data_IF_235068506648
#
_entry.id   IF_235068506648
#
_cell.length_a   1.000
_cell.length_b   1.000
_cell.length_c   1.000
_cell.angle_alpha   90.00
_cell.angle_beta   90.00
_cell.angle_gamma   90.00
#
_symmetry.space_group_name_H-M   'P 1'
#
loop_
_entity.id
_entity.type
_entity.pdbx_description
1 polymer ?
#
# COMPACT_ATOMS: atom_id res chain seq x y z
N UNK A 1 17.76 -0.13 45.89
CA UNK A 1 16.98 -0.99 45.16
C UNK A 1 16.87 -0.44 43.43
N UNK A 2 17.65 -1.08 42.34
CA UNK A 2 17.87 -0.96 41.60
C UNK A 2 16.60 -0.92 40.69
N UNK A 3 16.14 0.08 39.64
CA UNK A 3 15.17 -0.10 38.88
C UNK A 3 15.67 -0.78 37.93
N UNK A 4 14.68 -2.13 38.06
CA UNK A 4 14.69 -3.32 36.72
C UNK A 4 14.35 -2.36 35.51
N UNK A 5 15.43 -2.10 34.67
CA UNK A 5 14.79 -1.33 33.38
C UNK A 5 14.09 -2.78 32.31
N UNK A 6 13.07 -2.45 32.60
CA UNK A 6 12.24 -3.23 31.46
C UNK A 6 12.39 -2.87 29.81
N UNK A 7 13.72 -3.50 29.53
CA UNK A 7 13.84 -3.02 28.17
C UNK A 7 12.46 -3.96 27.57
N UNK A 8 11.59 -3.22 26.97
CA UNK A 8 10.41 -3.82 26.27
C UNK A 8 10.92 -4.13 24.86
N UNK A 9 10.73 -5.27 24.79
CA UNK A 9 11.25 -5.61 23.32
C UNK A 9 10.50 -5.71 22.22
N UNK A 10 8.95 -4.46 22.49
CA UNK A 10 8.16 -3.87 21.30
C UNK A 10 9.30 -2.75 20.62
N UNK A 11 8.63 -3.07 19.11
CA UNK A 11 9.20 -2.20 18.75
C UNK A 11 8.21 -0.72 18.49
N UNK A 12 8.94 0.00 18.86
CA UNK A 12 7.98 1.88 18.35
C UNK A 12 8.82 2.85 17.47
N UNK A 13 7.97 3.23 16.10
CA UNK A 13 8.39 3.75 15.58
C UNK A 13 6.85 4.83 15.36
N UNK A 14 7.46 6.19 14.51
CA UNK A 14 6.46 7.56 14.46
C UNK A 14 5.97 6.92 13.07
N UNK A 15 4.79 7.51 12.74
CA UNK A 15 3.91 7.27 11.29
C UNK A 15 3.47 8.80 11.62
N UNK A 16 4.49 9.32 10.18
CA UNK A 16 3.21 11.01 9.81
C UNK A 16 2.33 10.26 9.17
N UNK A 17 1.25 10.69 8.94
CA UNK A 17 -0.19 10.73 8.13
C UNK A 17 -0.70 12.38 8.12
N UNK A 18 -1.20 13.21 6.94
CA UNK A 18 -1.47 14.35 7.05
C UNK A 18 -1.42 15.17 7.77
N UNK A 19 0.21 15.26 7.80
CA UNK A 19 1.53 16.22 8.66
C UNK A 19 1.22 16.04 10.05
N UNK A 20 0.21 15.49 10.76
CA UNK A 20 0.13 14.68 11.57
C UNK A 20 1.24 13.79 12.22
N UNK A 21 1.86 13.40 13.27
CA UNK A 21 2.47 12.09 13.60
C UNK A 21 1.47 11.26 14.54
N UNK A 22 1.65 10.52 14.35
CA UNK A 22 0.97 8.85 15.52
C UNK A 22 2.47 8.10 15.59
N UNK A 23 2.05 7.22 17.06
CA UNK A 23 3.18 6.42 17.80
C UNK A 23 2.29 5.26 17.26
N UNK A 24 3.42 4.51 16.29
CA UNK A 24 3.14 2.76 16.47
C UNK A 24 3.69 2.06 17.33
N UNK A 25 3.05 0.97 17.83
CA UNK A 25 3.94 -0.05 18.85
C UNK A 25 3.34 -1.23 18.24
N UNK A 26 4.42 -2.67 18.50
CA UNK A 26 4.28 -3.50 17.92
C UNK A 26 5.07 -4.65 19.11
N UNK A 27 4.07 -5.43 19.84
CA UNK A 27 4.54 -5.59 20.96
C UNK A 27 4.34 -7.44 20.48
N UNK A 28 5.18 -8.22 20.62
CA UNK A 28 6.11 -9.39 20.54
C UNK A 28 5.25 -10.10 20.80
N UNK A 29 4.56 -9.47 22.59
CA UNK A 29 3.93 -10.70 23.25
C UNK A 29 3.02 -10.83 23.08
N UNK A 30 2.05 -9.74 22.28
CA UNK A 30 0.81 -9.54 22.20
C UNK A 30 -0.02 -11.57 21.24
N UNK A 31 -0.90 -11.56 22.27
CA UNK A 31 -1.04 -13.23 21.85
C UNK A 31 -2.33 -13.24 20.90
N UNK A 32 -3.14 -12.07 20.65
CA UNK A 32 -4.05 -11.92 19.64
C UNK A 32 -4.13 -12.72 18.64
N UNK A 33 -2.90 -11.66 17.89
CA UNK A 33 -3.10 -12.23 16.60
C UNK A 33 -1.74 -13.39 16.13
N UNK A 34 -1.84 -14.24 15.57
CA UNK A 34 -0.98 -15.16 15.13
C UNK A 34 0.54 -14.42 14.27
N UNK A 35 -0.37 -13.41 13.25
CA UNK A 35 1.00 -12.49 13.22
C UNK A 35 0.98 -11.32 13.52
N UNK A 36 2.13 -10.85 14.45
CA UNK A 36 2.73 -9.71 14.78
C UNK A 36 1.94 -8.27 14.03
N UNK A 37 2.10 -8.67 13.04
CA UNK A 37 2.23 -6.99 11.76
C UNK A 37 0.09 -7.07 11.64
N UNK A 38 -0.38 -7.66 12.16
CA UNK A 38 -2.03 -7.49 12.19
C UNK A 38 -1.84 -6.07 13.56
N UNK A 39 -1.14 -5.78 14.31
CA UNK A 39 -1.28 -4.70 15.50
C UNK A 39 -1.02 -3.49 14.39
N UNK A 40 -0.37 -3.45 13.36
CA UNK A 40 -0.44 -2.30 12.72
C UNK A 40 -1.39 -2.04 12.07
N UNK A 41 -2.19 -3.16 11.46
CA UNK A 41 -3.56 -2.49 10.47
C UNK A 41 -4.70 -2.35 12.05
N UNK A 42 -4.67 -2.89 12.75
CA UNK A 42 -5.58 -2.14 14.11
C UNK A 42 -5.39 -0.61 14.22
N UNK A 43 -3.86 -0.41 14.52
CA UNK A 43 -3.44 1.28 14.18
C UNK A 43 -3.82 1.86 13.64
N UNK A 44 -3.41 1.73 12.03
CA UNK A 44 -3.81 2.16 11.02
C UNK A 44 -5.23 2.43 10.81
N UNK A 45 -5.94 1.75 11.48
CA UNK A 45 -7.39 1.42 11.44
C UNK A 45 -7.85 2.73 12.00
N UNK A 46 -7.30 2.96 13.08
CA UNK A 46 -7.47 3.99 14.07
C UNK A 46 -7.17 5.49 13.80
N UNK A 47 -5.65 5.20 13.19
CA UNK A 47 -5.14 6.50 12.77
C UNK A 47 -5.92 7.19 11.32
N UNK A 48 -6.72 6.34 9.93
CA UNK A 48 -6.96 6.68 8.84
C UNK A 48 -8.44 6.55 8.99
N UNK A 49 -9.10 5.68 9.85
CA UNK A 49 -10.49 5.46 9.88
C UNK A 49 -10.89 4.81 8.92
N UNK A 50 -10.18 3.98 8.42
CA UNK A 50 -10.36 2.96 6.80
C UNK A 50 -10.24 1.52 7.71
N UNK A 51 -11.80 1.03 7.90
CA UNK A 51 -12.20 0.05 8.42
C UNK A 51 -10.62 -1.14 8.05
N UNK A 52 -10.13 -2.33 8.61
CA UNK A 52 -9.16 -2.87 8.15
C UNK A 52 -9.40 -3.64 7.10
N UNK A 53 -10.65 -4.49 7.13
CA UNK A 53 -11.22 -5.26 5.92
C UNK A 53 -11.07 -4.10 4.54
N UNK A 54 -11.56 -2.94 4.23
CA UNK A 54 -11.03 -2.42 3.33
C UNK A 54 -9.35 -2.24 2.70
N UNK A 55 -8.53 -1.95 4.12
CA UNK A 55 -6.56 -2.65 3.74
C UNK A 55 -6.18 -3.67 3.74
N UNK A 56 -5.55 -4.36 1.95
CA UNK A 56 -5.67 -5.43 1.79
C UNK A 56 -3.98 -5.83 2.57
N UNK A 57 -3.06 -4.98 2.20
CA UNK A 57 -1.68 -5.17 2.46
C UNK A 57 -0.29 -3.68 2.99
N UNK A 58 0.26 -3.70 3.63
CA UNK A 58 1.12 -3.25 3.68
C UNK A 58 2.63 -3.08 3.42
N UNK A 59 3.23 -2.23 2.69
CA UNK A 59 5.12 -2.31 2.18
C UNK A 59 5.53 -1.82 3.00
N UNK A 60 7.06 -2.08 3.78
CA UNK A 60 7.57 -1.24 4.28
C UNK A 60 8.88 -1.22 2.99
N UNK A 61 9.13 0.46 2.80
CA UNK A 61 10.20 0.54 1.44
C UNK A 61 11.05 0.68 2.11
N UNK A 62 12.69 0.57 1.82
CA UNK A 62 13.78 1.39 2.29
C UNK A 62 14.66 1.37 0.92
N UNK A 63 15.93 2.77 0.92
CA UNK A 63 16.52 2.89 0.12
C UNK A 63 17.73 2.36 0.52
N UNK A 64 18.59 1.58 0.23
CA UNK A 64 19.63 0.53 0.45
C UNK A 64 20.95 1.37 -0.18
N UNK A 65 20.87 2.49 -0.90
CA UNK A 65 21.87 3.32 -1.53
C UNK A 65 21.21 4.98 -1.15
N UNK A 66 21.35 5.60 -0.19
CA UNK A 66 20.86 6.88 -0.22
C UNK A 66 21.92 7.69 -0.65
N UNK A 67 22.18 7.72 -2.24
CA UNK A 67 22.84 8.61 -2.24
C UNK A 67 22.03 10.22 -3.57
N UNK A 68 22.28 11.06 -2.84
CA UNK A 68 21.93 12.33 -3.12
C UNK A 68 21.79 12.63 -5.00
N UNK A 69 22.74 11.58 -5.51
CA UNK A 69 22.69 11.60 -6.80
C UNK A 69 21.80 10.06 -7.65
N UNK A 70 21.00 9.20 -7.19
CA UNK A 70 20.30 8.18 -7.30
C UNK A 70 19.88 7.28 -6.02
N UNK A 71 18.22 8.14 -6.24
CA UNK A 71 17.40 7.60 -5.08
C UNK A 71 15.87 6.45 -6.41
N UNK A 72 16.96 6.10 -6.77
CA UNK A 72 16.00 5.45 -7.78
C UNK A 72 15.97 3.52 -6.96
N UNK A 73 16.82 3.08 -6.59
CA UNK A 73 16.93 1.63 -5.71
C UNK A 73 15.90 1.68 -4.46
N UNK A 74 14.87 2.26 -4.77
CA UNK A 74 13.84 1.59 -3.45
C UNK A 74 13.18 0.15 -3.64
N UNK A 75 13.21 -0.16 -2.72
CA UNK A 75 13.20 -1.94 -2.35
C UNK A 75 12.10 -2.11 -1.60
N UNK A 76 11.41 -3.20 -2.24
CA UNK A 76 10.32 -3.39 -1.09
C UNK A 76 11.30 -4.45 -0.04
N UNK A 77 11.22 -3.89 1.14
CA UNK A 77 11.87 -4.76 2.12
C UNK A 77 11.23 -5.43 3.04
N UNK A 78 9.71 -5.03 3.35
CA UNK A 78 8.89 -6.34 3.53
C UNK A 78 7.34 -6.16 3.12
N UNK A 79 6.52 -6.79 3.02
CA UNK A 79 5.32 -7.39 2.25
C UNK A 79 4.58 -7.82 3.26
N UNK A 80 3.47 -7.50 3.87
CA UNK A 80 2.39 -7.48 5.13
C UNK A 80 1.28 -7.55 4.30
N UNK A 81 0.62 -8.65 4.66
CA UNK A 81 -1.17 -8.92 4.46
C UNK A 81 -1.89 -8.78 5.79
N UNK A 82 -3.25 -8.22 5.28
CA UNK A 82 -4.09 -8.21 6.43
C UNK A 82 -4.99 -9.21 6.62
N UNK A 83 -5.11 -10.07 7.49
CA UNK A 83 -6.03 -11.34 7.60
C UNK A 83 -7.45 -10.67 8.11
N UNK A 84 -8.26 -9.49 8.30
CA UNK A 84 -9.17 -8.86 8.29
C UNK A 84 -9.77 -8.94 7.02
N UNK A 85 -8.67 -8.58 5.85
CA UNK A 85 -9.31 -8.20 4.23
C UNK A 85 -9.40 -9.57 3.54
N UNK A 86 -8.74 -10.93 4.20
CA UNK A 86 -9.03 -12.47 3.64
C UNK A 86 -10.03 -12.45 3.26
N UNK A 87 -10.11 -13.05 2.32
CA UNK A 87 -12.35 -14.02 1.88
C UNK A 87 -11.54 -15.02 1.94
N UNK A 88 -13.03 -15.98 2.13
CA UNK A 88 -12.70 -17.91 2.49
C UNK A 88 -12.01 -18.59 0.98
N UNK A 89 -12.54 -17.98 -0.26
CA UNK A 89 -11.78 -18.23 -1.30
C UNK A 89 -10.47 -17.71 -1.95
N UNK A 90 -10.10 -16.66 -1.18
CA UNK A 90 -8.39 -15.94 -1.27
C UNK A 90 -7.37 -16.88 -1.77
N UNK A 91 -6.87 -16.43 -2.60
CA UNK A 91 -5.78 -17.79 -3.49
C UNK A 91 -4.70 -18.16 -2.57
N UNK A 92 -4.13 -16.61 -1.92
CA UNK A 92 -4.08 -17.33 -0.37
C UNK A 92 -3.77 -17.99 0.72
N UNK A 93 -4.91 -18.71 1.22
CA UNK A 93 -5.30 -19.84 2.03
C UNK A 93 -5.47 -20.80 1.00
N UNK A 94 -4.93 -21.25 -0.30
CA UNK A 94 -5.04 -22.40 -0.45
C UNK A 94 -4.27 -21.96 -1.23
N UNK A 95 -2.76 -21.48 -1.21
CA UNK A 95 -1.55 -21.59 -1.90
C UNK A 95 -0.88 -21.34 -1.07
N UNK A 96 -0.60 -21.46 0.25
CA UNK A 96 0.78 -21.24 1.81
C UNK A 96 1.94 -20.66 0.78
N UNK A 97 2.79 -21.76 -0.61
CA UNK A 97 3.45 -21.32 -1.11
C UNK A 97 3.67 -20.21 -2.03
N UNK A 98 2.63 -19.54 -2.81
CA UNK A 98 2.59 -18.00 -3.12
C UNK A 98 2.96 -17.02 -1.88
N UNK A 99 2.08 -17.17 -0.77
CA UNK A 99 3.05 -16.60 0.91
C UNK A 99 4.02 -16.72 0.96
N UNK A 100 5.16 -17.67 0.41
CA UNK A 100 6.30 -18.23 0.72
C UNK A 100 7.26 -15.93 0.02
N UNK A 101 6.73 -15.71 -0.74
CA UNK A 101 7.58 -14.12 -1.51
C UNK A 101 7.04 -13.38 -0.77
N UNK A 102 5.87 -12.99 -0.13
CA UNK A 102 5.06 -11.85 0.45
C UNK A 102 4.74 -11.96 2.27
N UNK A 103 4.99 -13.27 3.23
CA UNK A 103 4.70 -13.77 4.36
C UNK A 103 5.57 -13.96 5.54
N UNK A 104 6.78 -14.37 4.83
CA UNK A 104 7.95 -14.78 6.03
C UNK A 104 8.88 -13.35 5.58
N UNK A 105 8.41 -12.23 5.85
CA UNK A 105 8.65 -11.46 7.39
C UNK A 105 7.99 -11.11 8.11
N UNK A 106 8.39 -12.14 8.80
CA UNK A 106 8.01 -11.11 10.33
C UNK A 106 8.39 -9.73 10.49
N UNK A 107 7.21 -9.35 10.72
CA UNK A 107 7.71 -7.49 11.09
C UNK A 107 8.72 -7.14 12.13
N UNK A 108 9.72 -7.93 13.05
CA UNK A 108 10.63 -7.66 13.72
C UNK A 108 12.22 -8.06 12.72
N UNK A 109 12.30 -9.08 11.89
CA UNK A 109 13.11 -9.11 10.73
C UNK A 109 13.62 -7.70 9.99
N UNK A 110 11.99 -6.93 9.83
CA UNK A 110 12.83 -5.67 9.25
C UNK A 110 13.42 -4.88 9.65
N UNK A 111 14.27 -5.17 10.77
CA UNK A 111 14.95 -4.17 11.86
C UNK A 111 14.53 -2.75 11.83
N UNK A 112 13.29 -2.07 12.12
CA UNK A 112 12.85 -1.01 11.93
C UNK A 112 13.84 -0.80 13.79
N UNK A 113 14.16 0.50 13.52
CA UNK A 113 14.67 1.25 14.74
C UNK A 113 13.40 1.98 15.48
N UNK A 114 13.81 2.07 16.80
CA UNK A 114 13.21 2.89 17.97
C UNK A 114 13.16 4.16 17.74
N UNK A 115 12.23 4.72 17.66
CA UNK A 115 12.05 6.47 16.98
C UNK A 115 12.13 6.61 15.19
N UNK A 116 12.47 5.64 14.83
CA UNK A 116 12.35 5.60 13.25
C UNK A 116 11.23 6.37 12.92
N UNK A 117 10.87 7.10 11.87
CA UNK A 117 10.13 8.16 10.99
C UNK A 117 9.93 7.51 9.92
N UNK A 118 8.57 7.20 9.69
CA UNK A 118 7.89 7.12 8.18
C UNK A 118 6.82 7.60 8.23
N UNK A 119 6.90 8.09 6.73
CA UNK A 119 5.56 8.96 6.14
C UNK A 119 4.99 7.66 5.90
N UNK A 120 3.04 7.76 5.85
CA UNK A 120 2.35 6.97 5.63
C UNK A 120 1.81 7.14 3.89
N UNK A 121 2.29 6.78 2.91
CA UNK A 121 1.80 6.75 1.36
C UNK A 121 0.61 5.71 1.76
N UNK A 122 -0.23 5.54 0.33
CA UNK A 122 -1.43 4.79 0.32
C UNK A 122 -1.59 5.13 -1.08
N UNK A 123 -2.23 3.67 -1.52
CA UNK A 123 -2.97 3.85 -2.67
C UNK A 123 -3.54 3.07 -2.80
N UNK A 124 -4.68 2.52 -3.73
CA UNK A 124 -5.59 1.56 -4.29
C UNK A 124 -4.97 0.83 -5.14
N UNK A 125 -5.92 -0.29 -4.65
CA UNK A 125 -5.19 -1.83 -5.75
C UNK A 125 -6.29 -2.94 -5.91
N UNK A 126 -6.94 -3.34 -7.06
CA UNK A 126 -7.49 -4.40 -7.03
C UNK A 126 -6.89 -6.04 -6.63
N UNK A 127 -7.42 -6.33 -5.43
CA UNK A 127 -6.51 -7.37 -4.71
C UNK A 127 -7.18 -8.42 -5.01
N UNK A 128 -6.80 -9.26 -6.50
CA UNK A 128 -7.74 -10.79 -6.81
C UNK A 128 -7.58 -11.75 -5.81
N UNK A 129 -6.06 -11.57 -5.11
CA UNK A 129 -5.83 -13.17 -4.73
C UNK A 129 -5.87 -12.81 -3.05
N UNK A 130 -6.24 -11.98 -2.44
CA UNK A 130 -6.79 -11.32 -1.28
C UNK A 130 -8.45 -11.05 -0.85
N UNK A 131 -8.29 -10.00 -0.95
CA UNK A 131 -10.35 -9.56 -0.58
C UNK A 131 -10.78 -9.50 -1.79
N UNK A 132 -10.57 -10.27 -3.14
CA UNK A 132 -11.15 -9.81 -4.23
C UNK A 132 -12.57 -8.39 -4.44
N UNK A 133 -11.26 -7.23 -3.99
CA UNK A 133 -12.05 -6.37 -4.16
C UNK A 133 -10.77 -4.75 -4.68
N UNK A 134 -11.61 -3.84 -5.04
CA UNK A 134 -10.61 -2.74 -4.71
C UNK A 134 -10.24 -2.59 -3.36
N UNK A 135 -9.06 -1.71 -3.14
CA UNK A 135 -8.85 -2.30 -1.61
C UNK A 135 -7.56 -0.89 -1.19
N UNK A 136 -7.72 -0.70 -0.25
CA UNK A 136 -6.48 0.06 0.55
C UNK A 136 -5.26 -0.75 0.23
N UNK A 137 -3.76 0.20 -0.14
CA UNK A 137 -2.86 -0.80 -0.22
C UNK A 137 -1.88 0.35 0.52
N UNK A 138 -1.24 0.38 1.67
CA UNK A 138 -0.20 0.87 2.27
C UNK A 138 1.25 0.95 2.52
N UNK A 139 1.43 2.24 2.30
CA UNK A 139 3.28 1.81 2.33
C UNK A 139 3.95 2.58 3.46
N UNK A 140 4.73 2.27 4.15
CA UNK A 140 5.79 2.55 4.94
C UNK A 140 6.97 3.57 4.51
N UNK A 141 7.23 4.37 3.83
CA UNK A 141 8.24 4.89 3.20
C UNK A 141 9.58 5.46 5.04
N UNK A 142 10.59 5.51 4.42
CA UNK A 142 11.77 6.29 5.78
C UNK A 142 11.50 7.86 5.19
N UNK A 143 11.20 8.24 6.50
CA UNK A 143 10.55 9.58 6.07
C UNK A 143 11.91 10.78 5.59
N UNK A 144 13.02 10.11 5.59
CA UNK A 144 14.34 11.00 4.79
C UNK A 144 14.31 10.56 3.50
N UNK A 145 13.52 9.63 2.89
CA UNK A 145 13.58 9.79 1.48
C UNK A 145 12.72 10.44 0.72
N UNK A 146 11.44 10.95 1.44
CA UNK A 146 10.57 11.55 1.18
C UNK A 146 10.79 13.33 0.96
N UNK A 147 10.28 13.05 -0.09
CA UNK A 147 10.58 14.96 -1.17
C UNK A 147 9.85 15.77 -0.44
N UNK A 148 10.00 17.09 -0.06
CA UNK A 148 9.56 18.10 0.54
C UNK A 148 8.62 18.45 -0.34
N UNK A 149 8.51 18.55 -1.85
CA UNK A 149 7.59 18.59 -3.03
C UNK A 149 7.62 17.79 -3.94
N UNK A 150 6.93 17.50 -5.07
CA UNK A 150 6.98 16.72 -5.70
C UNK A 150 7.07 15.37 -5.50
N UNK A 151 7.21 13.98 -6.68
CA UNK A 151 7.44 12.59 -6.65
C UNK A 151 8.57 12.01 -7.08
N UNK A 152 9.14 11.70 -5.98
CA UNK A 152 10.37 10.47 -6.78
C UNK A 152 10.29 9.37 -5.82
N UNK A 153 10.52 8.47 -6.68
CA UNK A 153 10.53 7.22 -6.47
C UNK A 153 9.51 6.45 -6.04
N UNK A 154 8.77 6.12 -6.66
CA UNK A 154 7.05 5.83 -5.90
C UNK A 154 6.67 6.89 -5.07
N UNK A 155 7.14 7.71 -4.25
CA UNK A 155 6.37 8.55 -3.22
C UNK A 155 5.72 9.68 -4.25
N UNK A 156 4.93 10.24 -3.79
CA UNK A 156 4.49 11.63 -4.17
C UNK A 156 3.22 12.53 -3.57
N UNK A 157 3.68 13.35 -3.15
CA UNK A 157 3.40 14.68 -2.27
C UNK A 157 1.76 14.84 -2.83
N UNK A 158 0.99 14.82 -4.05
CA UNK A 158 -0.16 15.58 -4.47
C UNK A 158 -0.82 14.17 -4.01
N UNK A 159 -0.21 13.14 -4.15
CA UNK A 159 -1.45 11.82 -3.57
C UNK A 159 -1.41 11.82 -2.44
N UNK A 160 -0.60 12.35 -1.31
CA UNK A 160 -0.74 12.50 0.07
C UNK A 160 -1.30 13.46 0.48
N UNK A 161 -3.06 14.13 0.29
CA UNK A 161 -3.37 15.04 0.65
C UNK A 161 -4.91 14.62 1.36
N UNK A 162 -5.51 15.20 2.04
CA UNK A 162 -6.67 15.07 2.86
C UNK A 162 -7.84 14.70 1.71
N UNK A 163 -8.19 15.12 0.74
CA UNK A 163 -9.05 15.53 -0.57
C UNK A 163 -8.73 14.43 -0.97
N UNK A 164 -7.84 13.78 -1.65
CA UNK A 164 -7.12 12.49 -2.21
C UNK A 164 -7.42 11.16 -1.80
N UNK A 165 -7.04 11.19 -0.13
CA UNK A 165 -7.47 10.33 0.47
C UNK A 165 -8.54 9.94 0.80
N UNK A 166 -9.40 11.04 0.69
CA UNK A 166 -10.69 10.65 0.68
C UNK A 166 -11.56 10.54 0.15
N UNK A 167 -11.42 10.54 -1.07
CA UNK A 167 -11.53 10.00 -2.11
C UNK A 167 -11.26 8.38 -2.35
N UNK A 168 -9.80 8.27 -2.02
CA UNK A 168 -9.50 6.68 -2.03
C UNK A 168 -10.51 5.55 -1.08
N UNK A 169 -10.62 6.77 -0.05
CA UNK A 169 -11.83 6.08 0.92
C UNK A 169 -13.33 5.80 0.69
N UNK A 170 -13.76 6.47 0.21
CA UNK A 170 -15.01 6.74 -0.23
C UNK A 170 -15.01 5.33 -1.67
N UNK A 171 -14.00 5.12 -2.28
CA UNK A 171 -13.78 4.56 -3.09
C UNK A 171 -13.59 2.97 -2.63
N UNK A 172 -12.66 2.45 -1.63
CA UNK A 172 -12.64 1.20 -0.95
C UNK A 172 -13.81 1.17 -0.20
N UNK A 173 -14.27 2.25 0.18
CA UNK A 173 -15.74 1.40 1.25
C UNK A 173 -17.02 1.47 0.38
N UNK A 174 -16.92 1.57 -1.48
CA UNK A 174 -18.02 1.32 -1.86
C UNK A 174 -18.44 -0.07 -2.47
N UNK A 175 -19.13 -0.64 -1.73
CA UNK A 175 -19.55 -2.09 -1.52
C UNK A 175 -20.38 -2.60 -2.84
N UNK A 176 -20.90 -1.96 -3.28
CA UNK A 176 -22.50 -2.19 -4.61
C UNK A 176 -21.06 -1.62 -5.90
N UNK A 177 -20.45 -1.04 -5.97
CA UNK A 177 -19.37 -0.71 -7.06
C UNK A 177 -19.02 -1.72 -7.18
N UNK A 178 -17.80 -2.21 -5.96
CA UNK A 178 -16.82 -3.12 -5.68
C UNK A 178 -17.33 -4.52 -6.08
N UNK A 179 -19.01 -5.17 -5.85
CA UNK A 179 -19.15 -6.12 -6.42
C UNK A 179 -19.57 -6.55 -7.30
N UNK A 180 -19.84 -4.86 -8.14
CA UNK A 180 -20.16 -4.87 -9.78
C UNK A 180 -18.85 -4.95 -10.33
N UNK A 181 -18.11 -4.51 -10.10
CA UNK A 181 -16.45 -4.49 -10.75
C UNK A 181 -16.21 -6.03 -10.42
N UNK A 182 -16.14 -6.68 -9.43
CA UNK A 182 -15.37 -8.05 -8.74
C UNK A 182 -16.16 -9.12 -9.74
N UNK A 183 -17.26 -8.58 -10.39
CA UNK A 183 -18.52 -10.29 -10.96
C UNK A 183 -17.85 -10.19 -11.98
N UNK A 184 -17.36 -8.89 -12.69
CA UNK A 184 -16.63 -8.47 -14.19
C UNK A 184 -15.07 -9.04 -14.56
N UNK A 185 -14.45 -8.56 -13.48
CA UNK A 185 -12.98 -8.47 -13.60
C UNK A 185 -12.36 -9.77 -12.74
N UNK A 186 -13.09 -10.68 -11.99
CA UNK A 186 -12.56 -12.20 -11.69
C UNK A 186 -12.57 -12.78 -12.19
N UNK A 187 -13.77 -13.46 -13.22
CA UNK A 187 -13.01 -14.44 -14.55
C UNK A 187 -11.62 -13.86 -15.28
N UNK A 188 -12.09 -12.91 -15.58
CA UNK A 188 -10.56 -11.96 -16.45
C UNK A 188 -9.41 -12.17 -15.61
N UNK A 189 -9.63 -12.30 -14.53
CA UNK A 189 -7.73 -12.11 -13.64
C UNK A 189 -7.33 -13.94 -13.68
N UNK A 190 -8.73 -14.74 -13.93
CA UNK A 190 -8.51 -16.43 -13.44
C UNK A 190 -8.11 -16.46 -15.09
N UNK A 191 -9.09 -15.97 -16.04
CA UNK A 191 -8.39 -16.52 -17.24
C UNK A 191 -7.14 -15.57 -17.70
N UNK A 192 -6.12 -14.58 -17.07
CA UNK A 192 -5.01 -14.15 -17.23
C UNK A 192 -5.22 -12.34 -18.50
N UNK A 193 -6.29 -12.48 -19.05
CA UNK A 193 -6.88 -11.43 -19.69
C UNK A 193 -6.92 -10.46 -19.27
N UNK A 194 -6.13 -9.76 -18.64
CA UNK A 194 -5.52 -8.32 -17.70
C UNK A 194 -5.79 -7.38 -18.71
N UNK A 195 -6.20 -6.89 -20.13
CA UNK A 195 -6.50 -6.10 -21.25
C UNK A 195 -7.92 -5.52 -20.88
N UNK A 196 -8.72 -6.82 -20.91
CA UNK A 196 -10.34 -6.46 -20.69
C UNK A 196 -10.47 -5.70 -19.15
N UNK A 197 -9.46 -6.10 -17.96
CA UNK A 197 -9.65 -5.65 -16.79
C UNK A 197 -9.24 -4.29 -17.47
N UNK A 198 -8.40 -3.67 -17.88
CA UNK A 198 -8.51 -2.61 -17.79
C UNK A 198 -9.17 -1.38 -18.68
N UNK A 199 -9.84 -2.26 -19.38
CA UNK A 199 -11.00 -2.04 -20.04
C UNK A 199 -12.21 -1.57 -19.23
N UNK A 200 -12.32 -2.35 -18.29
CA UNK A 200 -13.51 -2.37 -17.38
C UNK A 200 -12.87 -1.16 -16.01
N UNK A 201 -11.96 -1.36 -15.79
CA UNK A 201 -11.51 -0.41 -14.83
C UNK A 201 -11.57 1.44 -15.51
N UNK A 202 -11.67 1.48 -16.68
CA UNK A 202 -11.65 2.74 -17.71
C UNK A 202 -13.35 3.19 -17.55
N UNK A 203 -14.02 1.85 -18.11
CA UNK A 203 -15.35 2.09 -18.18
C UNK A 203 -16.57 2.53 -16.72
N UNK A 204 -15.64 1.89 -15.11
CA UNK A 204 -16.38 2.69 -14.07
C UNK A 204 -15.16 3.53 -13.47
N UNK A 205 -14.67 4.53 -14.22
CA UNK A 205 -13.71 5.61 -14.25
C UNK A 205 -13.15 5.49 -12.76
N UNK A 206 -12.36 4.42 -12.52
CA UNK A 206 -11.57 4.08 -11.41
C UNK A 206 -10.27 3.66 -12.02
N UNK A 207 -9.75 3.38 -13.19
CA UNK A 207 -8.25 3.53 -13.91
C UNK A 207 -7.24 3.99 -13.06
N UNK A 208 -7.61 5.61 -13.35
CA UNK A 208 -7.07 7.10 -12.86
C UNK A 208 -6.43 6.83 -10.69
N UNK A 209 -6.98 6.24 -10.05
CA UNK A 209 -7.04 5.75 -8.68
C UNK A 209 -6.24 4.24 -8.43
N UNK A 210 -6.02 3.30 -9.37
CA UNK A 210 -5.46 2.10 -9.26
C UNK A 210 -3.86 2.63 -10.03
N UNK A 211 -3.84 3.49 -11.21
CA UNK A 211 -2.78 3.32 -11.62
C UNK A 211 -2.30 4.90 -11.93
N UNK A 212 -2.39 5.66 -11.00
CA UNK A 212 -2.02 7.20 -10.86
C UNK A 212 -0.74 7.53 -11.62
N UNK A 213 -1.09 8.12 -12.89
CA UNK A 213 0.15 8.19 -13.55
C UNK A 213 0.92 9.53 -12.72
N UNK A 214 1.97 9.83 -12.23
CA UNK A 214 3.20 10.43 -12.07
C UNK A 214 3.67 11.40 -13.10
N UNK A 215 3.13 12.47 -13.57
CA UNK A 215 3.59 13.33 -14.14
C UNK A 215 5.29 13.59 -14.22
N UNK A 216 5.59 13.46 -13.72
CA UNK A 216 7.64 13.40 -12.99
C UNK A 216 7.81 12.09 -13.73
N UNK A 217 7.18 11.37 -13.34
CA UNK A 217 8.17 9.72 -13.67
C UNK A 217 7.45 9.43 -15.14
N UNK A 218 6.46 10.14 -15.71
CA UNK A 218 6.05 9.94 -17.37
C UNK A 218 7.47 10.82 -18.01
N UNK A 219 7.50 11.74 -17.80
CA UNK A 219 8.59 13.03 -18.14
C UNK A 219 9.46 12.40 -18.25
N UNK A 220 10.22 11.36 -17.31
CA UNK A 220 11.76 10.77 -16.97
C UNK A 220 11.58 9.97 -18.18
N UNK A 221 10.53 9.33 -18.06
CA UNK A 221 10.67 8.20 -19.09
C UNK A 221 10.64 8.42 -20.41
N UNK A 222 9.80 9.67 -20.59
CA UNK A 222 9.77 10.22 -21.97
C UNK A 222 11.67 10.77 -22.23
N UNK A 223 12.15 11.24 -21.04
CA UNK A 223 13.66 11.82 -21.23
C UNK A 223 13.96 10.54 -21.51
N UNK A 224 14.26 9.66 -21.13
CA UNK A 224 15.74 8.54 -20.95
C UNK A 224 15.01 7.46 -22.38
N UNK A 225 13.58 7.58 -22.24
CA UNK A 225 13.58 6.61 -23.74
C UNK A 225 13.18 7.08 -25.15
N UNK A 226 12.90 8.56 -25.16
CA UNK A 226 12.52 8.95 -26.35
C UNK A 226 10.85 8.82 -26.76
N UNK A 227 10.29 7.41 -25.15
CA UNK A 227 8.85 7.20 -25.58
C UNK A 227 8.01 6.92 -24.68
N UNK A 228 6.91 7.56 -24.25
CA UNK A 228 6.18 6.96 -23.08
C UNK A 228 4.52 6.21 -23.96
N UNK A 229 4.69 5.23 -23.04
CA UNK A 229 3.42 4.84 -23.50
C UNK A 229 2.24 5.95 -23.15
N UNK A 230 1.43 5.84 -24.23
CA UNK A 230 -0.13 6.76 -23.89
C UNK A 230 -1.01 6.03 -23.00
N UNK A 231 -0.54 6.45 -21.96
CA UNK A 231 -1.51 5.97 -20.58
C UNK A 231 -3.33 6.77 -20.89
N UNK A 232 -3.82 6.22 -21.49
CA UNK A 232 -5.53 6.61 -21.44
C UNK A 232 -6.18 6.27 -20.19
N UNK A 233 -5.88 6.88 -19.20
CA UNK A 233 -6.89 7.20 -17.83
C UNK A 233 -7.95 7.24 -18.08
N UNK A 234 -8.70 7.98 -19.12
CA UNK A 234 -10.16 8.09 -19.39
C UNK A 234 -10.66 7.71 -20.81
N UNK A 235 -11.65 7.22 -20.78
CA UNK A 235 -12.61 7.41 -22.10
C UNK A 235 -12.91 8.70 -22.44
N UNK A 236 -12.04 8.76 -23.77
CA UNK A 236 -12.02 10.06 -24.54
C UNK A 236 -13.34 9.93 -25.22
N UNK A 237 -14.71 10.33 -24.25
CA UNK A 237 -15.71 10.96 -25.31
C UNK A 237 -15.87 11.98 -26.02
N UNK A 238 -15.63 11.76 -27.01
CA UNK A 238 -15.42 12.65 -28.06
C UNK A 238 -16.76 13.94 -27.82
N UNK A 239 -16.62 14.72 -27.37
CA UNK A 239 -18.30 15.61 -27.65
C UNK A 239 -18.35 16.34 -29.20
#
# INVERSE_FOLDING_TARGET
MAEINNNSDKITFKLKHLNKYHEIVIDPNDDRNEYKHQQLFEQLESITGVPSRYAAKMLIIKNETPSPLNNNGRIVWGIFVNSEAMVPESLMEYYPHLMFTAHIQDIFSVNTRNGQRFYLQYGVCYEHQISKRISMCYKLVEERDVPEEGCVGGVCQYQCTESYFRRLKDLVSNDEMNAKITQLVQPLFESGNSAEVYRIFRDFNIKQYLYPSCDEGYRRQLAVNGHAHQIDLYPRTRG
#
